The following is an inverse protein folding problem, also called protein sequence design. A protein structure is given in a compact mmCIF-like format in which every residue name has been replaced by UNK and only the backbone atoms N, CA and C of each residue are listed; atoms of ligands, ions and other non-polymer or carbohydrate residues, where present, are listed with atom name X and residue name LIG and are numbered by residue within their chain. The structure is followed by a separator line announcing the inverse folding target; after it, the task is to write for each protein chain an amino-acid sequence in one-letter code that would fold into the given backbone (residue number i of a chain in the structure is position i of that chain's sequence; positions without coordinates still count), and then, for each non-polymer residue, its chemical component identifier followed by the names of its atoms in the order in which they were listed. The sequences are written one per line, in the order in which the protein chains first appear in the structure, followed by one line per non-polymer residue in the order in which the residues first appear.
data_IF_815476400323
#
_entry.id   IF_815476400323
#
_cell.length_a   1.000
_cell.length_b   1.000
_cell.length_c   1.000
_cell.angle_alpha   90.00
_cell.angle_beta   90.00
_cell.angle_gamma   90.00
#
_symmetry.space_group_name_H-M   'P 1'
#
loop_
_entity.id
_entity.type
_entity.pdbx_description
1 polymer ?
#
# COMPACT_ATOMS: atom_id res chain seq x y z
N UNK A 1 39.02 -12.87 -30.33
CA UNK A 1 37.15 -12.76 -30.09
C UNK A 1 37.39 -13.45 -28.45
N UNK A 2 37.34 -12.47 -27.46
CA UNK A 2 36.84 -12.95 -26.06
C UNK A 2 36.81 -10.89 -25.75
N UNK A 3 35.87 -10.88 -25.61
CA UNK A 3 35.47 -9.60 -24.80
C UNK A 3 34.15 -9.39 -24.72
N UNK A 4 33.22 -9.41 -23.80
CA UNK A 4 32.39 -9.52 -23.20
C UNK A 4 31.16 -10.89 -21.84
N UNK A 5 31.83 -9.76 -20.87
CA UNK A 5 31.25 -10.32 -20.12
C UNK A 5 31.54 -9.95 -18.64
N UNK A 6 31.45 -8.21 -18.12
CA UNK A 6 31.70 -7.85 -17.17
C UNK A 6 30.76 -6.58 -16.59
N UNK A 7 29.52 -6.70 -17.10
CA UNK A 7 28.55 -5.73 -17.04
C UNK A 7 27.42 -6.20 -15.78
N UNK A 8 27.52 -7.48 -15.65
CA UNK A 8 26.59 -7.74 -14.18
C UNK A 8 27.21 -8.10 -12.83
N UNK A 9 28.13 -7.88 -12.72
CA UNK A 9 29.02 -8.52 -11.31
C UNK A 9 29.19 -6.83 -10.83
N UNK A 10 29.47 -6.07 -11.72
CA UNK A 10 29.67 -4.45 -11.14
C UNK A 10 28.48 -3.75 -10.51
N UNK A 11 26.82 -3.73 -10.82
CA UNK A 11 26.02 -3.58 -9.99
C UNK A 11 25.61 -4.05 -8.75
N UNK A 12 25.67 -5.76 -9.16
CA UNK A 12 25.64 -6.67 -7.42
C UNK A 12 26.88 -5.86 -6.34
N UNK A 13 28.06 -6.07 -6.68
CA UNK A 13 28.93 -5.47 -6.00
C UNK A 13 29.47 -3.99 -5.31
N UNK A 14 28.68 -2.90 -5.97
CA UNK A 14 28.19 -1.69 -5.57
C UNK A 14 26.85 -2.11 -4.64
N UNK A 15 26.10 -2.33 -4.89
CA UNK A 15 24.81 -2.80 -3.60
C UNK A 15 25.37 -3.79 -2.25
N UNK A 16 26.36 -4.66 -2.73
CA UNK A 16 26.69 -5.73 -1.50
C UNK A 16 27.97 -4.69 -0.63
N UNK A 17 28.75 -3.13 -1.01
CA UNK A 17 29.75 -2.42 -0.57
C UNK A 17 29.41 -1.33 0.61
N UNK A 18 27.92 -1.39 1.09
CA UNK A 18 27.22 -0.64 1.56
C UNK A 18 26.72 -1.26 2.52
N UNK A 19 26.97 -2.20 3.74
CA UNK A 19 27.24 -2.86 4.75
C UNK A 19 27.48 -1.41 5.59
N UNK A 20 26.46 0.42 5.64
CA UNK A 20 26.98 1.21 6.38
C UNK A 20 25.30 1.40 6.44
N UNK A 21 24.69 1.18 7.85
CA UNK A 21 23.45 1.84 8.20
C UNK A 21 22.87 3.08 7.83
N UNK A 22 22.50 3.25 6.44
CA UNK A 22 21.60 4.13 5.65
C UNK A 22 19.98 4.07 5.31
N UNK A 23 19.46 4.40 5.65
CA UNK A 23 17.71 4.14 4.86
C UNK A 23 18.17 4.32 3.31
N UNK A 24 17.42 3.00 2.70
CA UNK A 24 17.91 2.95 0.80
C UNK A 24 16.51 3.03 0.55
N UNK A 25 16.52 3.90 -0.32
CA UNK A 25 14.92 4.39 -1.41
C UNK A 25 15.20 3.98 -2.37
N UNK A 26 15.05 2.45 -3.13
CA UNK A 26 14.91 1.62 -4.24
C UNK A 26 13.70 2.51 -5.11
N UNK A 27 14.30 2.70 -6.53
CA UNK A 27 13.41 3.08 -7.63
C UNK A 27 12.74 1.87 -8.01
N UNK A 28 11.12 2.18 -8.26
CA UNK A 28 10.31 0.95 -8.38
C UNK A 28 10.81 0.66 -9.39
N UNK A 29 11.53 0.90 -10.32
CA UNK A 29 11.79 0.39 -11.97
C UNK A 29 13.26 -0.92 -11.83
N UNK A 30 14.32 -0.46 -10.60
CA UNK A 30 15.14 -1.33 -10.10
C UNK A 30 14.29 -2.20 -9.26
N UNK A 31 13.29 -2.39 -8.76
CA UNK A 31 12.57 -3.16 -7.43
C UNK A 31 12.15 -4.32 -8.98
N UNK A 32 11.74 -4.12 -9.71
CA UNK A 32 11.08 -4.87 -10.78
C UNK A 32 12.37 -5.67 -11.40
N UNK A 33 13.50 -5.60 -11.41
CA UNK A 33 14.60 -6.37 -11.82
C UNK A 33 15.06 -7.29 -10.25
N UNK A 34 14.58 -7.32 -9.55
CA UNK A 34 15.27 -7.97 -7.76
C UNK A 34 14.30 -9.77 -8.14
N UNK A 35 15.44 -10.25 -7.63
CA UNK A 35 14.44 -11.58 -7.19
C UNK A 35 13.72 -11.64 -5.97
N UNK A 36 12.84 -12.15 -6.67
CA UNK A 36 11.81 -11.94 -4.78
C UNK A 36 12.30 -12.60 -3.56
N UNK A 37 13.44 -13.27 -3.72
CA UNK A 37 13.99 -13.59 -2.28
C UNK A 37 15.09 -12.29 -2.17
N UNK A 38 15.76 -11.77 -2.97
CA UNK A 38 16.45 -10.55 -2.67
C UNK A 38 15.72 -9.35 -2.06
N UNK A 39 14.02 -9.38 -3.06
CA UNK A 39 13.50 -8.41 -2.50
C UNK A 39 12.69 -8.18 -0.87
N UNK A 40 12.40 -9.77 -0.81
CA UNK A 40 12.13 -9.53 0.60
C UNK A 40 13.44 -9.71 1.90
N UNK A 41 14.00 -9.84 1.89
CA UNK A 41 15.52 -9.54 2.26
C UNK A 41 15.69 -8.06 2.17
N UNK A 42 15.76 -7.45 1.10
CA UNK A 42 15.64 -5.47 1.45
C UNK A 42 14.32 -5.35 2.33
N UNK A 43 13.63 -5.48 2.56
CA UNK A 43 12.27 -5.28 3.33
C UNK A 43 13.10 -5.22 4.67
N UNK A 44 12.96 -6.42 5.19
CA UNK A 44 13.07 -6.77 6.61
C UNK A 44 14.50 -7.62 7.09
N UNK A 45 15.47 -8.28 5.79
CA UNK A 45 16.44 -9.09 5.47
C UNK A 45 15.77 -10.73 5.73
N UNK A 46 14.58 -10.81 5.78
CA UNK A 46 14.42 -11.94 5.99
C UNK A 46 14.02 -12.39 4.10
N UNK A 47 14.39 -13.74 3.72
CA UNK A 47 13.39 -14.33 2.38
C UNK A 47 12.51 -15.15 3.13
N UNK A 48 11.15 -14.90 3.99
CA UNK A 48 10.31 -15.86 4.60
C UNK A 48 9.23 -14.88 3.64
N UNK A 49 7.94 -15.08 3.71
CA UNK A 49 6.98 -14.64 3.21
C UNK A 49 6.22 -14.38 5.06
N UNK A 50 5.26 -13.68 4.61
CA UNK A 50 4.40 -13.69 6.30
C UNK A 50 3.04 -13.96 5.75
N UNK A 51 1.76 -14.20 6.28
CA UNK A 51 0.48 -14.37 6.10
C UNK A 51 -0.01 -12.77 6.50
N UNK A 52 -0.34 -11.72 5.09
CA UNK A 52 -1.20 -10.39 5.21
C UNK A 52 -2.58 -10.75 5.44
N UNK A 53 -2.92 -9.07 6.09
CA UNK A 53 -4.55 -9.43 6.38
C UNK A 53 -4.95 -8.55 5.53
N UNK A 54 -6.59 -8.49 5.15
CA UNK A 54 -7.55 -7.72 4.70
C UNK A 54 -8.32 -7.15 6.26
N UNK A 55 -8.55 -6.04 5.40
CA UNK A 55 -9.66 -5.08 7.18
C UNK A 55 -10.68 -4.36 6.39
N UNK A 56 -11.17 -4.30 5.05
CA UNK A 56 -11.88 -4.16 4.65
C UNK A 56 -11.84 -4.78 2.83
N UNK A 57 -13.20 -4.44 2.10
CA UNK A 57 -13.77 -5.28 1.36
C UNK A 57 -15.17 -4.83 0.52
N UNK A 58 -14.89 -4.66 -0.50
CA UNK A 58 -16.35 -3.89 -1.63
C UNK A 58 -16.54 -5.36 -2.22
N UNK A 59 -17.66 -4.96 -3.74
CA UNK A 59 -17.93 -6.07 -4.46
C UNK A 59 -18.83 -5.32 -5.15
N UNK A 60 -18.82 -5.79 -6.35
CA UNK A 60 -19.79 -5.19 -7.53
C UNK A 60 -20.96 -5.09 -6.94
N UNK A 61 -21.55 -6.35 -6.74
CA UNK A 61 -23.23 -6.46 -6.05
C UNK A 61 -22.89 -7.10 -4.34
N UNK A 62 -24.12 -6.93 -3.69
CA UNK A 62 -24.14 -8.06 -2.26
C UNK A 62 -25.59 -8.75 -2.43
N UNK A 63 -25.08 -9.96 -3.15
CA UNK A 63 -26.11 -11.32 -2.06
C UNK A 63 -25.53 -11.58 -0.53
N UNK A 64 -24.22 -11.77 -0.46
CA UNK A 64 -23.75 -12.10 0.86
C UNK A 64 -22.95 -10.76 1.14
N UNK A 65 -22.14 -10.78 2.21
CA UNK A 65 -21.62 -10.10 2.77
C UNK A 65 -20.22 -10.20 2.21
N UNK A 66 -18.95 -9.48 1.69
CA UNK A 66 -17.57 -9.81 1.07
C UNK A 66 -16.77 -9.92 2.09
N UNK A 67 -17.63 -9.62 3.58
CA UNK A 67 -16.60 -9.81 4.80
C UNK A 67 -16.15 -11.34 5.05
N UNK A 68 -17.16 -12.41 4.59
CA UNK A 68 -16.63 -13.58 4.77
C UNK A 68 -15.51 -14.00 3.47
N UNK A 69 -15.31 -13.06 2.98
CA UNK A 69 -13.79 -13.22 1.88
C UNK A 69 -12.58 -13.29 2.87
N UNK A 70 -12.69 -12.34 3.83
CA UNK A 70 -11.72 -11.55 4.45
C UNK A 70 -11.56 -11.71 5.85
N UNK A 71 -12.51 -12.95 6.61
CA UNK A 71 -12.33 -13.03 7.83
C UNK A 71 -11.66 -13.91 8.34
N UNK A 72 -10.72 -14.53 8.13
CA UNK A 72 -9.64 -15.30 8.27
C UNK A 72 -10.49 -17.03 8.83
N UNK A 73 -11.74 -16.86 8.03
CA UNK A 73 -12.32 -18.55 7.97
C UNK A 73 -12.45 -19.29 6.92
N UNK A 74 -11.59 -20.27 6.64
CA UNK A 74 -11.75 -21.04 5.30
C UNK A 74 -12.71 -22.05 4.96
N UNK A 75 -14.00 -21.72 5.65
CA UNK A 75 -15.07 -22.36 5.76
C UNK A 75 -15.91 -22.58 4.08
N UNK A 76 -15.71 -23.63 3.27
CA UNK A 76 -16.78 -23.86 2.38
C UNK A 76 -17.24 -24.37 1.94
N UNK A 77 -18.31 -24.29 3.41
CA UNK A 77 -19.65 -25.02 3.22
C UNK A 77 -20.45 -24.70 1.80
N UNK A 78 -20.78 -25.06 1.61
CA UNK A 78 -21.97 -24.38 0.47
C UNK A 78 -23.11 -23.91 0.57
N UNK A 79 -23.67 -24.27 1.94
CA UNK A 79 -25.46 -23.87 2.65
C UNK A 79 -25.04 -23.10 3.79
N UNK A 80 -23.89 -22.60 4.14
CA UNK A 80 -23.16 -21.57 5.15
C UNK A 80 -23.20 -20.12 4.59
N UNK A 81 -23.94 -19.39 5.53
CA UNK A 81 -23.88 -17.61 5.20
C UNK A 81 -21.75 -17.04 5.85
N UNK A 82 -20.82 -17.99 4.80
CA UNK A 82 -19.75 -18.13 5.21
C UNK A 82 -18.78 -17.55 4.19
N UNK A 83 -19.49 -17.41 3.10
CA UNK A 83 -18.37 -17.30 1.63
C UNK A 83 -19.24 -16.04 1.01
N UNK A 84 -18.44 -14.67 0.65
CA UNK A 84 -18.86 -13.75 -0.46
C UNK A 84 -19.25 -14.22 -1.63
N UNK A 85 -20.70 -13.82 -1.86
CA UNK A 85 -21.58 -14.12 -2.97
C UNK A 85 -22.11 -11.99 -3.66
N UNK A 86 -21.43 -12.00 -5.19
CA UNK A 86 -22.57 -11.08 -5.81
C UNK A 86 -23.74 -12.13 -6.62
N UNK A 87 -24.75 -10.84 -6.87
CA UNK A 87 -25.71 -11.40 -8.05
C UNK A 87 -25.06 -11.48 -9.19
N UNK A 88 -25.65 -12.37 -10.09
CA UNK A 88 -25.22 -12.49 -11.97
C UNK A 88 -25.24 -11.52 -12.57
N UNK A 89 -23.48 -10.67 -12.37
CA UNK A 89 -23.42 -9.25 -12.88
C UNK A 89 -22.82 -9.56 -14.12
N UNK A 90 -22.89 -8.67 -15.25
CA UNK A 90 -21.75 -7.87 -15.75
C UNK A 90 -20.68 -7.77 -14.99
N UNK A 91 -19.95 -8.68 -15.43
CA UNK A 91 -17.83 -8.91 -15.13
C UNK A 91 -18.11 -8.23 -13.57
N UNK A 92 -18.32 -8.96 -12.44
CA UNK A 92 -18.59 -9.34 -11.28
C UNK A 92 -16.69 -8.89 -10.55
N UNK A 93 -16.92 -8.17 -9.35
CA UNK A 93 -15.29 -7.99 -9.60
C UNK A 93 -15.64 -8.02 -7.53
N UNK A 94 -14.44 -8.10 -6.76
CA UNK A 94 -14.02 -8.23 -5.52
C UNK A 94 -12.82 -7.45 -5.26
N UNK A 95 -12.78 -6.78 -4.35
CA UNK A 95 -11.68 -5.76 -4.05
C UNK A 95 -11.91 -5.26 -2.37
N UNK A 96 -10.63 -6.01 -2.09
CA UNK A 96 -10.18 -5.81 -0.17
C UNK A 96 -8.89 -5.34 -0.03
N UNK A 97 -8.94 -4.43 0.93
CA UNK A 97 -7.76 -3.30 1.22
C UNK A 97 -6.75 -4.49 2.29
N UNK A 98 -5.45 -4.33 2.56
CA UNK A 98 -4.56 -5.01 2.91
C UNK A 98 -4.17 -4.06 4.31
N UNK A 99 -4.38 -4.40 5.76
CA UNK A 99 -4.23 -4.05 6.88
C UNK A 99 -2.41 -3.15 6.54
N UNK A 100 -1.86 -3.29 5.71
CA UNK A 100 -0.63 -2.01 5.55
C UNK A 100 -0.40 -2.49 4.06
N UNK A 101 0.06 -1.51 3.48
CA UNK A 101 0.59 -1.50 2.09
C UNK A 101 2.13 -2.92 2.22
N UNK A 102 1.78 -3.17 1.42
CA UNK A 102 2.87 -4.48 1.74
C UNK A 102 3.37 -4.95 -0.17
N UNK A 103 4.25 -5.95 -0.16
CA UNK A 103 4.82 -6.97 -1.71
C UNK A 103 4.09 -7.68 -1.13
N UNK A 104 3.39 -8.29 -2.26
CA UNK A 104 2.27 -9.60 -2.46
C UNK A 104 3.28 -10.10 -3.32
N UNK A 105 3.56 -11.91 -2.35
CA UNK A 105 4.41 -12.70 -2.69
C UNK A 105 3.38 -14.05 -3.69
N UNK A 106 2.04 -13.95 -2.80
CA UNK A 106 1.35 -14.95 -3.33
C UNK A 106 -0.16 -14.68 -2.86
N UNK A 107 -1.34 -15.24 -3.59
CA UNK A 107 -2.45 -15.15 -3.15
C UNK A 107 -3.42 -16.67 -3.51
N UNK A 108 -4.18 -16.81 -2.32
CA UNK A 108 -5.00 -18.45 -2.37
C UNK A 108 -6.14 -17.75 -2.25
N UNK A 109 -7.05 -18.07 -3.62
CA UNK A 109 -8.54 -17.81 -3.48
C UNK A 109 -9.41 -19.12 -3.37
N UNK A 110 -10.06 -19.19 -2.25
CA UNK A 110 -10.51 -20.13 -1.42
C UNK A 110 -12.15 -20.18 -2.15
N UNK A 111 -13.13 -21.12 -2.45
CA UNK A 111 -14.49 -20.71 -3.08
C UNK A 111 -14.85 -22.39 -2.90
N UNK A 112 -16.67 -22.22 -3.68
CA UNK A 112 -17.46 -23.27 -2.95
C UNK A 112 -16.91 -23.84 -4.33
N UNK A 113 -17.54 -25.62 -3.76
CA UNK A 113 -17.45 -26.54 -5.23
C UNK A 113 -19.02 -26.22 -5.74
N UNK A 114 -19.40 -27.14 -6.74
CA UNK A 114 -19.98 -27.43 -7.80
C UNK A 114 -21.02 -25.51 -8.10
N UNK A 115 -20.19 -24.57 -7.58
CA UNK A 115 -20.98 -23.30 -8.21
C UNK A 115 -21.93 -23.23 -9.62
N UNK A 116 -21.42 -24.16 -10.54
CA UNK A 116 -22.53 -24.43 -11.51
C UNK A 116 -23.79 -24.55 -11.32
N UNK A 117 -24.34 -24.97 -10.01
CA UNK A 117 -25.32 -25.22 -9.65
C UNK A 117 -26.02 -23.97 -9.81
N UNK A 118 -25.39 -22.90 -9.00
CA UNK A 118 -25.80 -21.21 -8.68
C UNK A 118 -25.58 -20.16 -10.31
N UNK A 119 -24.90 -20.21 -10.80
CA UNK A 119 -24.84 -19.85 -12.02
C UNK A 119 -23.09 -20.15 -12.46
N UNK A 120 -23.21 -19.45 -13.82
CA UNK A 120 -21.72 -19.22 -14.26
C UNK A 120 -20.84 -19.05 -13.49
N UNK A 121 -19.98 -19.44 -13.24
CA UNK A 121 -18.85 -19.37 -12.43
C UNK A 121 -18.12 -18.13 -12.79
N UNK A 122 -17.94 -16.70 -12.32
CA UNK A 122 -16.97 -16.10 -12.50
C UNK A 122 -15.34 -16.22 -12.38
N UNK A 123 -15.01 -17.05 -11.59
CA UNK A 123 -13.83 -17.54 -11.60
C UNK A 123 -12.84 -18.19 -12.65
N UNK A 124 -13.77 -18.24 -13.58
CA UNK A 124 -13.19 -19.28 -15.08
C UNK A 124 -12.67 -18.15 -16.08
N UNK A 125 -12.46 -16.82 -15.98
CA UNK A 125 -12.08 -15.87 -16.75
C UNK A 125 -11.52 -14.63 -15.80
N UNK A 126 -10.82 -14.49 -15.42
CA UNK A 126 -10.36 -13.12 -14.62
C UNK A 126 -8.96 -12.44 -14.39
N UNK A 127 -8.86 -11.73 -13.81
CA UNK A 127 -7.54 -10.93 -13.69
C UNK A 127 -7.28 -10.60 -12.25
N UNK A 128 -6.38 -11.25 -11.48
CA UNK A 128 -5.98 -10.73 -10.10
C UNK A 128 -5.04 -10.31 -9.79
N UNK A 129 -5.37 -8.70 -9.58
CA UNK A 129 -4.44 -7.72 -9.27
C UNK A 129 -4.32 -7.12 -7.46
N UNK A 130 -2.85 -6.60 -7.61
CA UNK A 130 -2.30 -5.96 -6.98
C UNK A 130 -1.98 -4.54 -6.34
N UNK A 131 -2.98 -3.76 -5.86
CA UNK A 131 -2.63 -2.53 -6.65
C UNK A 131 -3.31 -2.22 -7.66
N UNK A 132 -3.21 -1.61 -8.75
CA UNK A 132 -3.11 -1.47 -10.06
C UNK A 132 -2.75 -2.94 -11.07
N UNK A 133 -1.24 -3.35 -10.59
CA UNK A 133 -0.64 -3.91 -11.01
C UNK A 133 -1.00 -5.67 -11.12
N UNK A 134 -1.18 -6.17 -11.95
CA UNK A 134 -1.59 -7.86 -12.65
C UNK A 134 -0.85 -8.81 -12.09
N UNK A 135 -1.24 -9.28 -10.93
CA UNK A 135 -0.55 -10.60 -10.44
C UNK A 135 -0.68 -11.78 -12.21
N UNK A 136 -1.63 -11.73 -11.95
CA UNK A 136 -2.65 -13.26 -12.85
C UNK A 136 -3.22 -12.93 -13.79
N UNK A 137 -3.08 -13.18 -15.21
CA UNK A 137 -4.56 -13.28 -15.85
C UNK A 137 -4.96 -14.98 -16.01
N UNK A 138 -6.30 -15.04 -15.34
CA UNK A 138 -6.77 -16.35 -15.42
C UNK A 138 -7.92 -17.11 -16.39
N UNK A 139 -7.72 -18.33 -16.99
CA UNK A 139 -8.60 -18.37 -18.00
C UNK A 139 -8.78 -19.98 -17.89
N UNK A 140 -10.17 -20.27 -17.93
CA UNK A 140 -9.93 -22.29 -17.47
C UNK A 140 -11.41 -21.89 -18.11
N UNK A 141 -11.94 -23.60 -18.20
CA UNK A 141 -13.20 -24.23 -18.45
C UNK A 141 -13.58 -24.97 -17.09
N UNK A 142 -12.98 -25.02 -16.51
CA UNK A 142 -13.17 -25.68 -15.06
C UNK A 142 -13.32 -24.58 -13.84
N UNK A 143 -14.08 -25.04 -13.07
CA UNK A 143 -13.82 -23.94 -11.86
C UNK A 143 -13.24 -24.67 -10.73
N UNK A 144 -13.06 -24.20 -9.79
CA UNK A 144 -11.87 -24.56 -8.96
C UNK A 144 -12.25 -24.76 -7.53
N UNK A 145 -12.14 -25.67 -6.51
CA UNK A 145 -12.23 -24.77 -4.97
C UNK A 145 -11.21 -24.35 -4.02
N UNK A 146 -10.17 -24.44 -4.66
CA UNK A 146 -8.76 -23.22 -3.85
C UNK A 146 -7.83 -23.15 -5.05
N UNK A 147 -7.09 -22.68 -5.21
CA UNK A 147 -6.08 -21.81 -6.26
C UNK A 147 -4.58 -20.81 -6.02
N UNK A 148 -3.87 -20.98 -5.59
CA UNK A 148 -3.08 -20.07 -5.97
C UNK A 148 -2.28 -19.50 -6.52
N UNK A 149 -1.75 -18.38 -6.89
CA UNK A 149 -1.35 -17.36 -7.57
C UNK A 149 -0.44 -16.76 -7.41
N UNK A 150 0.91 -16.77 -7.79
CA UNK A 150 2.26 -16.54 -7.58
C UNK A 150 1.40 -14.85 -7.93
N UNK A 151 2.62 -13.73 -7.10
CA UNK A 151 2.24 -12.59 -7.61
C UNK A 151 3.50 -12.00 -7.07
N UNK A 152 4.38 -10.87 -7.54
CA UNK A 152 5.13 -9.61 -6.87
C UNK A 152 5.33 -8.51 -7.03
N UNK A 153 4.28 -8.01 -6.51
CA UNK A 153 3.81 -6.57 -7.29
C UNK A 153 3.18 -5.98 -5.72
N UNK A 154 3.52 -4.91 -5.59
CA UNK A 154 3.19 -3.97 -4.05
C UNK A 154 2.12 -3.03 -4.21
N UNK A 155 1.59 -3.26 -3.31
CA UNK A 155 0.03 -2.61 -3.22
C UNK A 155 -0.78 -2.69 -1.54
N UNK A 156 -1.68 -1.71 -1.92
CA UNK A 156 -2.63 -1.93 -0.25
C UNK A 156 -3.96 -2.86 -1.11
N UNK A 157 -4.44 -2.96 -2.36
CA UNK A 157 -5.55 -3.37 -2.57
C UNK A 157 -5.54 -4.54 -3.37
N UNK A 158 -6.29 -5.84 -3.09
CA UNK A 158 -6.36 -7.05 -3.61
C UNK A 158 -7.50 -6.68 -4.55
N UNK A 159 -7.35 -7.02 -5.85
CA UNK A 159 -8.83 -6.93 -6.75
C UNK A 159 -9.00 -8.46 -7.44
N UNK A 160 -10.05 -9.22 -7.82
CA UNK A 160 -10.39 -10.07 -8.65
C UNK A 160 -11.37 -9.36 -9.22
N UNK A 161 -11.03 -9.63 -11.03
CA UNK A 161 -11.90 -8.89 -11.52
C UNK A 161 -12.01 -9.42 -12.62
N UNK A 162 -13.90 -10.22 -12.98
CA UNK A 162 -14.18 -11.19 -13.71
C UNK A 162 -14.38 -10.35 -15.28
N UNK A 163 -14.01 -11.57 -16.66
CA UNK A 163 -13.86 -10.39 -17.98
C UNK A 163 -15.25 -11.67 -17.99
N UNK A 164 -16.02 -12.27 -17.26
CA UNK A 164 -17.28 -13.27 -18.02
C UNK A 164 -18.51 -12.12 -17.44
N UNK A 165 -19.64 -11.96 -18.35
CA UNK A 165 -20.70 -11.76 -18.54
C UNK A 165 -21.77 -12.22 -17.57
N UNK A 166 -22.76 -11.86 -16.96
CA UNK A 166 -24.13 -12.22 -16.10
C UNK A 166 -23.60 -13.90 -15.30
N UNK A 167 -22.07 -13.63 -14.48
CA UNK A 167 -21.77 -14.40 -13.62
C UNK A 167 -21.22 -14.31 -12.04
N UNK A 168 -21.82 -15.30 -11.55
CA UNK A 168 -21.67 -14.85 -10.19
C UNK A 168 -20.01 -15.56 -9.41
N UNK A 169 -19.58 -14.03 -8.77
CA UNK A 169 -18.51 -14.34 -8.04
C UNK A 169 -18.56 -15.10 -6.59
N UNK A 170 -18.20 -16.23 -6.51
CA UNK A 170 -18.13 -16.69 -4.92
C UNK A 170 -16.23 -16.90 -4.40
N UNK A 171 -16.18 -15.73 -3.23
CA UNK A 171 -14.92 -16.44 -2.44
C UNK A 171 -15.20 -16.32 -1.13
N UNK A 172 -14.82 -17.30 -0.64
CA UNK A 172 -14.46 -17.86 0.77
C UNK A 172 -13.88 -17.66 1.66
N UNK A 173 -12.55 -17.52 1.18
CA UNK A 173 -11.40 -16.83 1.89
C UNK A 173 -10.22 -16.42 0.51
N UNK A 174 -9.65 -14.77 1.03
CA UNK A 174 -8.83 -14.56 -0.27
C UNK A 174 -7.05 -14.30 0.92
N UNK A 175 -6.57 -15.28 1.24
CA UNK A 175 -5.75 -15.99 2.15
C UNK A 175 -4.23 -14.76 0.95
N UNK A 176 -3.71 -14.41 1.52
CA UNK A 176 -2.32 -12.50 0.95
C UNK A 176 -1.45 -13.37 1.96
N UNK A 177 -0.10 -13.65 0.83
CA UNK A 177 1.24 -13.43 1.72
C UNK A 177 2.26 -12.55 0.87
N UNK A 178 3.10 -12.35 2.17
CA UNK A 178 4.12 -11.20 1.60
C UNK A 178 5.17 -10.86 2.98
N UNK A 179 5.05 -9.42 2.38
CA UNK A 179 5.68 -8.65 3.72
C UNK A 179 5.31 -7.03 3.53
N UNK A 180 5.29 -6.52 5.09
CA UNK A 180 4.72 -5.12 4.73
C UNK A 180 5.54 -4.36 4.69
N UNK A 181 5.45 -3.08 4.28
CA UNK A 181 6.61 -2.27 3.58
C UNK A 181 6.69 -1.37 5.37
N UNK A 182 7.71 -0.90 5.22
CA UNK A 182 8.14 0.30 6.05
C UNK A 182 8.04 1.65 5.55
N UNK A 183 7.50 2.76 6.00
CA UNK A 183 7.01 3.95 5.50
C UNK A 183 8.22 4.86 6.60
N UNK A 184 8.75 5.97 5.51
CA UNK A 184 9.52 6.69 6.59
C UNK A 184 8.21 8.20 6.57
N UNK A 185 8.43 8.29 7.90
CA UNK A 185 7.20 9.65 8.73
C UNK A 185 8.56 10.71 8.71
N UNK A 186 9.58 10.72 8.70
CA UNK A 186 10.12 12.01 8.23
C UNK A 186 9.48 13.37 7.64
N UNK A 187 9.34 14.49 8.45
CA UNK A 187 8.62 15.50 8.37
C UNK A 187 7.08 15.26 8.52
N UNK A 188 6.43 14.88 9.01
CA UNK A 188 5.45 14.20 9.75
C UNK A 188 4.35 14.72 7.76
N UNK A 189 4.89 13.37 7.18
CA UNK A 189 4.35 13.58 5.99
C UNK A 189 4.19 14.78 4.73
N UNK A 190 5.09 15.61 5.46
CA UNK A 190 5.33 16.67 4.78
C UNK A 190 6.84 16.82 3.61
N UNK A 191 7.30 15.57 3.90
CA UNK A 191 8.07 14.73 2.61
C UNK A 191 8.07 15.32 1.01
N UNK A 192 8.31 15.72 0.16
CA UNK A 192 7.83 16.06 -0.73
C UNK A 192 8.20 14.81 -1.93
N UNK A 193 7.45 13.69 -2.15
CA UNK A 193 8.06 12.94 -3.53
C UNK A 193 8.40 13.32 -4.68
N UNK A 194 9.16 12.34 -4.93
CA UNK A 194 9.90 12.63 -6.15
C UNK A 194 8.74 11.81 -7.30
N UNK A 195 8.76 12.34 -8.07
CA UNK A 195 8.16 12.16 -9.44
C UNK A 195 9.16 11.44 -10.71
N UNK A 196 8.96 10.74 -10.77
CA UNK A 196 10.53 10.24 -11.95
C UNK A 196 10.35 9.79 -13.43
N UNK A 197 8.72 10.06 -13.80
CA UNK A 197 8.21 10.11 -15.23
C UNK A 197 6.99 10.28 -14.76
N UNK A 198 6.31 10.67 -16.28
CA UNK A 198 5.10 11.25 -16.42
C UNK A 198 4.73 10.48 -17.47
N UNK A 199 3.61 10.50 -17.61
CA UNK A 199 3.02 10.14 -19.50
C UNK A 199 1.09 11.70 -19.11
N UNK A 200 0.94 11.62 -20.70
CA UNK A 200 -0.07 12.63 -20.56
C UNK A 200 -1.11 12.07 -21.67
N UNK A 201 -2.25 11.94 -22.00
CA UNK A 201 -3.46 11.52 -23.17
C UNK A 201 -3.14 12.04 -24.38
N UNK A 202 -2.25 13.57 -24.24
CA UNK A 202 -2.15 14.15 -25.90
C UNK A 202 -1.47 15.10 -25.41
N UNK A 203 -0.48 15.67 -26.12
CA UNK A 203 0.23 16.83 -26.19
C UNK A 203 -0.13 17.93 -27.16
N UNK A 204 -0.16 19.06 -26.55
CA UNK A 204 -0.79 20.19 -27.57
C UNK A 204 0.71 20.69 -27.52
N UNK A 205 1.31 20.91 -28.94
CA UNK A 205 2.81 21.16 -29.64
C UNK A 205 3.66 20.81 -28.52
N UNK A 206 4.40 21.84 -27.81
CA UNK A 206 5.64 20.81 -27.24
C UNK A 206 5.80 20.91 -25.66
N UNK A 207 4.10 21.08 -25.17
CA UNK A 207 3.66 21.49 -23.35
C UNK A 207 3.92 19.70 -22.96
N UNK A 208 4.59 19.25 -23.20
CA UNK A 208 4.97 18.11 -22.28
C UNK A 208 4.80 17.83 -21.34
N UNK A 209 4.56 16.46 -20.39
CA UNK A 209 4.18 16.30 -19.32
C UNK A 209 5.00 16.21 -18.15
N UNK A 210 6.24 16.56 -18.55
CA UNK A 210 7.64 17.07 -17.50
C UNK A 210 7.53 18.36 -17.20
N UNK A 211 6.84 19.01 -17.90
CA UNK A 211 6.32 20.52 -17.37
C UNK A 211 5.66 20.54 -16.39
N UNK A 212 5.11 19.69 -15.35
CA UNK A 212 4.14 19.58 -14.42
C UNK A 212 4.81 19.15 -13.11
N UNK A 213 6.52 18.29 -13.92
CA UNK A 213 7.56 18.53 -12.39
C UNK A 213 8.37 18.60 -12.83
N UNK A 214 8.76 19.88 -13.46
CA UNK A 214 10.40 20.34 -13.33
C UNK A 214 10.92 21.67 -12.96
N UNK A 215 9.39 21.72 -11.56
CA UNK A 215 10.19 23.30 -10.52
C UNK A 215 10.17 24.45 -10.81
N UNK A 216 9.40 24.66 -12.51
CA UNK A 216 8.83 25.75 -12.71
C UNK A 216 7.80 25.61 -12.44
N UNK A 217 7.61 26.97 -11.04
CA UNK A 217 6.64 27.70 -10.81
C UNK A 217 5.36 28.41 -11.55
N UNK A 218 6.01 28.46 -12.68
CA UNK A 218 5.47 29.82 -13.82
C UNK A 218 4.18 29.09 -14.17
N UNK A 219 2.74 30.10 -14.37
CA UNK A 219 1.69 29.50 -14.74
C UNK A 219 1.12 30.31 -16.06
N UNK A 220 2.11 30.42 -16.58
CA UNK A 220 2.00 30.98 -18.10
C UNK A 220 2.55 29.80 -19.23
N UNK A 221 1.40 29.51 -19.77
CA UNK A 221 1.17 28.36 -20.78
C UNK A 221 2.04 29.21 -22.05
N UNK A 222 1.52 30.02 -22.15
CA UNK A 222 2.43 30.87 -23.71
C UNK A 222 4.16 30.84 -23.43
N UNK A 223 4.66 30.67 -22.09
CA UNK A 223 6.09 30.91 -22.08
C UNK A 223 6.41 29.25 -22.09
N UNK A 224 5.49 28.47 -22.61
CA UNK A 224 6.09 27.15 -21.83
C UNK A 224 5.97 26.30 -20.83
N UNK A 225 5.47 27.15 -19.44
CA UNK A 225 5.71 26.60 -18.72
C UNK A 225 4.95 25.10 -17.98
N UNK A 226 3.59 25.06 -18.44
CA UNK A 226 2.75 24.13 -18.33
C UNK A 226 2.52 22.90 -19.12
N UNK A 227 2.25 21.29 -18.77
CA UNK A 227 1.64 20.79 -19.33
C UNK A 227 0.51 20.93 -20.25
N UNK A 228 0.32 20.51 -21.19
CA UNK A 228 -0.64 20.85 -21.50
C UNK A 228 -1.21 19.99 -22.95
N UNK A 229 -2.70 19.31 -22.55
CA UNK A 229 -3.41 18.73 -23.93
C UNK A 229 -4.00 19.24 -25.07
N UNK A 230 -4.28 18.62 -26.17
CA UNK A 230 -5.12 18.95 -26.87
C UNK A 230 -6.51 18.92 -26.39
N UNK A 231 -7.33 18.87 -27.17
CA UNK A 231 -9.14 19.19 -27.05
C UNK A 231 -9.44 17.97 -27.28
N UNK A 232 -9.53 17.19 -25.75
CA UNK A 232 -10.07 15.79 -26.29
C UNK A 232 -10.82 15.02 -24.58
N UNK A 233 -11.59 14.25 -25.24
CA UNK A 233 -12.39 13.78 -23.82
C UNK A 233 -11.64 13.03 -22.92
N UNK A 234 -11.86 13.34 -21.69
CA UNK A 234 -11.43 13.08 -20.53
C UNK A 234 -10.21 13.08 -20.25
N UNK A 235 -9.15 13.86 -20.81
CA UNK A 235 -7.89 14.29 -20.80
C UNK A 235 -7.58 14.25 -19.40
N UNK A 236 -6.00 13.35 -19.50
CA UNK A 236 -5.38 12.70 -18.14
C UNK A 236 -3.97 13.31 -18.44
N UNK A 237 -3.33 13.07 -17.07
CA UNK A 237 -2.20 13.39 -16.80
C UNK A 237 -1.66 12.34 -15.50
N UNK A 238 -0.80 11.51 -15.76
CA UNK A 238 -0.42 10.67 -14.84
C UNK A 238 1.52 10.69 -14.80
N UNK A 239 1.66 10.96 -12.91
CA UNK A 239 2.77 11.11 -12.55
C UNK A 239 3.13 9.77 -12.06
N UNK A 240 4.62 8.86 -12.25
CA UNK A 240 4.99 7.81 -11.50
C UNK A 240 5.65 8.43 -10.03
N UNK A 241 5.98 8.05 -9.01
CA UNK A 241 7.02 8.27 -8.07
C UNK A 241 7.64 6.76 -8.32
N UNK A 242 9.13 7.87 -7.70
CA UNK A 242 10.33 7.24 -7.89
C UNK A 242 10.30 5.95 -6.48
N UNK A 243 9.59 6.19 -5.74
CA UNK A 243 9.69 4.80 -4.67
C UNK A 243 7.98 5.26 -4.27
N UNK A 244 7.03 3.96 -4.22
CA UNK A 244 5.90 3.59 -3.74
C UNK A 244 6.23 4.81 -2.29
N UNK A 245 4.24 5.12 -1.93
CA UNK A 245 4.48 5.89 -0.89
C UNK A 245 2.86 6.18 -0.46
N UNK A 246 2.55 6.12 0.02
CA UNK A 246 1.05 7.16 0.74
C UNK A 246 1.61 8.73 0.40
N UNK A 247 0.58 9.13 -0.62
CA UNK A 247 0.36 10.71 -0.90
C UNK A 247 -0.41 10.81 -0.15
N UNK A 248 -0.27 11.87 0.89
CA UNK A 248 -1.10 12.70 1.82
C UNK A 248 -1.53 13.62 1.28
N UNK A 249 -0.77 14.63 0.21
CA UNK A 249 -1.53 16.00 -0.75
C UNK A 249 -0.96 15.92 -1.45
N UNK A 250 -1.53 16.89 -2.65
CA UNK A 250 -0.71 17.40 -3.85
C UNK A 250 -1.35 18.78 -3.73
N UNK A 251 -0.34 18.85 -3.82
CA UNK A 251 -0.42 21.12 -4.49
C UNK A 251 0.03 21.05 -6.32
N UNK A 252 -1.55 21.44 -6.50
CA UNK A 252 -1.68 21.82 -7.87
C UNK A 252 -1.48 23.36 -8.52
N UNK A 253 -0.45 23.39 -9.32
CA UNK A 253 -0.16 24.56 -9.78
C UNK A 253 -0.92 24.55 -11.04
N UNK A 254 -2.59 25.30 -11.12
CA UNK A 254 -3.13 25.40 -12.72
C UNK A 254 -2.64 26.88 -13.48
N UNK A 255 -3.13 26.90 -14.45
CA UNK A 255 -2.94 28.63 -15.27
C UNK A 255 -3.32 29.69 -14.55
N UNK A 256 -2.59 30.28 -14.50
CA UNK A 256 -2.66 31.96 -14.27
C UNK A 256 -3.13 32.86 -15.43
N UNK A 257 -2.62 32.53 -16.67
CA UNK A 257 -2.50 33.77 -17.60
C UNK A 257 -3.63 33.82 -18.38
N UNK A 258 -4.66 32.60 -18.03
CA UNK A 258 -6.37 32.58 -18.94
C UNK A 258 -6.92 31.55 -18.34
N UNK A 259 -7.95 31.26 -18.41
CA UNK A 259 -8.71 29.94 -18.80
C UNK A 259 -8.66 28.94 -17.72
N UNK A 260 -8.59 29.61 -16.48
CA UNK A 260 -8.38 28.46 -15.46
C UNK A 260 -9.71 27.86 -14.69
N UNK A 261 -10.68 28.06 -15.79
CA UNK A 261 -11.85 27.02 -15.41
C UNK A 261 -12.13 25.78 -16.27
N UNK A 262 -10.65 25.71 -16.97
CA UNK A 262 -10.47 24.59 -17.56
C UNK A 262 -10.03 23.30 -16.64
N UNK A 263 -9.92 23.75 -15.49
CA UNK A 263 -9.61 22.65 -14.42
C UNK A 263 -10.06 22.81 -13.66
N UNK A 264 -11.63 23.05 -13.63
CA UNK A 264 -12.67 23.48 -12.22
C UNK A 264 -13.49 21.78 -12.46
N UNK A 265 -13.28 20.77 -12.92
CA UNK A 265 -13.92 19.02 -12.77
C UNK A 265 -13.31 18.62 -12.98
N UNK A 266 -12.42 18.12 -11.77
CA UNK A 266 -11.37 16.51 -12.42
C UNK A 266 -11.23 15.47 -11.11
N UNK A 267 -10.79 14.48 -11.21
CA UNK A 267 -10.31 13.51 -10.46
C UNK A 267 -8.80 13.36 -9.86
N UNK A 268 -8.81 12.87 -8.70
CA UNK A 268 -7.41 12.84 -8.55
C UNK A 268 -7.23 11.08 -8.15
N UNK A 269 -6.83 10.10 -9.08
CA UNK A 269 -6.31 8.93 -8.49
C UNK A 269 -5.17 8.59 -8.32
N UNK A 270 -5.20 7.52 -7.27
CA UNK A 270 -3.37 6.73 -6.78
C UNK A 270 -3.67 5.37 -6.70
N UNK A 271 -2.77 4.99 -8.12
CA UNK A 271 -2.91 3.84 -8.23
C UNK A 271 -4.63 3.15 -8.66
N UNK A 272 -4.89 3.96 -9.90
CA UNK A 272 -6.52 3.39 -9.64
C UNK A 272 -7.65 4.30 -9.12
N UNK A 273 -7.14 4.15 -7.50
CA UNK A 273 -8.54 4.40 -6.00
C UNK A 273 -8.47 6.00 -6.56
N UNK A 274 -9.83 6.51 -6.55
CA UNK A 274 -10.40 7.89 -6.01
C UNK A 274 -9.87 8.17 -4.87
N UNK A 275 -9.14 9.05 -4.94
CA UNK A 275 -8.74 10.00 -3.96
C UNK A 275 -9.28 11.11 -3.54
N UNK A 276 -9.38 11.83 -4.56
CA UNK A 276 -10.45 13.34 -4.19
C UNK A 276 -11.19 13.28 -5.85
N UNK A 277 -12.17 14.02 -6.04
CA UNK A 277 -13.17 14.55 -6.75
C UNK A 277 -13.22 15.94 -6.56
N UNK A 278 -12.89 17.02 -7.58
CA UNK A 278 -13.22 18.32 -7.53
C UNK A 278 -14.01 18.83 -8.31
N UNK A 279 -15.10 19.13 -7.87
CA UNK A 279 -16.19 19.67 -9.12
C UNK A 279 -16.89 21.25 -8.10
N UNK A 280 -16.46 22.16 -8.80
CA UNK A 280 -16.83 23.77 -8.36
C UNK A 280 -16.82 24.48 -9.62
N UNK A 281 -17.51 25.34 -9.66
CA UNK A 281 -17.33 26.77 -10.63
C UNK A 281 -15.95 28.07 -9.80
N UNK A 282 -15.58 27.67 -8.56
CA UNK A 282 -14.60 28.41 -8.22
C UNK A 282 -13.04 27.58 -9.04
N UNK A 283 -12.43 28.68 -9.86
CA UNK A 283 -11.38 28.91 -10.29
C UNK A 283 -9.88 28.44 -9.31
N UNK A 284 -9.22 27.18 -9.11
CA UNK A 284 -8.06 27.41 -8.73
C UNK A 284 -6.75 27.97 -9.44
N UNK A 285 -6.02 28.66 -8.25
CA UNK A 285 -4.80 29.14 -8.66
C UNK A 285 -3.97 27.92 -8.57
N UNK A 286 -3.17 27.97 -7.14
CA UNK A 286 -2.84 26.93 -6.80
C UNK A 286 -3.24 26.25 -5.44
N UNK A 287 -3.50 25.12 -5.44
CA UNK A 287 -4.60 24.52 -4.17
C UNK A 287 -3.48 23.22 -3.66
N UNK A 288 -4.01 23.28 -2.76
CA UNK A 288 -3.39 21.86 -2.42
C UNK A 288 -4.94 20.68 -1.98
N UNK A 289 -4.84 19.51 -2.01
CA UNK A 289 -5.79 18.44 -2.42
C UNK A 289 -5.36 17.34 -1.37
N UNK A 290 -6.13 16.84 -0.40
CA UNK A 290 -5.79 16.01 0.41
C UNK A 290 -6.21 14.99 -0.17
N UNK A 291 -4.89 13.75 -0.34
CA UNK A 291 -5.04 12.31 -0.52
C UNK A 291 -4.93 11.65 0.33
N UNK A 292 -5.25 10.18 0.66
CA UNK A 292 -4.20 9.53 1.97
C UNK A 292 -4.36 8.09 1.54
N UNK A 293 -4.01 7.94 0.17
CA UNK A 293 -3.58 6.54 -1.19
C UNK A 293 -1.89 5.89 -1.14
N UNK A 294 -1.82 4.89 -1.23
CA UNK A 294 -0.46 4.22 -1.15
C UNK A 294 -0.71 4.18 -2.47
N UNK A 295 0.00 4.18 -3.64
CA UNK A 295 0.49 3.89 -4.51
C UNK A 295 1.98 4.54 -5.20
N UNK A 296 1.83 4.24 -6.39
CA UNK A 296 3.31 4.40 -7.04
C UNK A 296 3.27 5.53 -8.54
N UNK A 297 1.57 5.42 -8.93
CA UNK A 297 0.84 6.86 -9.90
C UNK A 297 -0.03 7.38 -9.65
N UNK A 298 0.19 8.60 -9.70
CA UNK A 298 -0.61 9.65 -9.65
C UNK A 298 -1.33 10.16 -10.83
N UNK A 299 -2.89 9.67 -11.27
CA UNK A 299 -3.31 10.70 -12.21
C UNK A 299 -4.25 11.69 -12.16
N UNK A 300 -4.33 12.39 -12.58
CA UNK A 300 -5.05 13.98 -12.65
C UNK A 300 -5.80 13.80 -14.21
N UNK A 301 -7.68 13.16 -14.17
CA UNK A 301 -8.04 12.85 -15.40
C UNK A 301 -9.23 14.22 -14.96
N UNK A 302 -9.38 14.99 -15.96
CA UNK A 302 -10.93 15.92 -16.10
C UNK A 302 -12.06 15.08 -15.91
N UNK A 303 -12.49 15.24 -15.43
CA UNK A 303 -14.12 14.43 -14.97
C UNK A 303 -15.14 15.18 -15.89
N UNK A 304 -15.89 14.21 -16.35
CA UNK A 304 -17.30 14.05 -17.58
C UNK A 304 -18.80 15.14 -16.39
N UNK A 305 -18.64 16.61 -17.38
CA UNK A 305 -20.15 17.15 -16.66
C UNK A 305 -20.79 18.47 -17.44
N UNK A 306 -20.05 18.71 -18.74
CA UNK A 306 -20.64 19.45 -19.72
C UNK A 306 -20.78 19.31 -20.60
N UNK A 307 -22.09 19.79 -21.99
CA UNK A 307 -22.38 19.65 -23.22
C UNK A 307 -21.40 19.82 -24.13
N UNK A 308 -20.71 19.60 -23.50
CA UNK A 308 -19.09 19.30 -24.84
C UNK A 308 -18.11 18.77 -23.88
N UNK A 309 -17.62 17.44 -24.53
CA UNK A 309 -16.94 16.58 -23.21
C UNK A 309 -15.27 16.53 -23.86
N UNK A 310 -15.29 17.22 -24.64
CA UNK A 310 -13.88 17.83 -24.90
C UNK A 310 -12.95 19.12 -24.00
N UNK A 311 -12.33 18.61 -23.73
CA UNK A 311 -11.87 19.75 -22.64
C UNK A 311 -10.29 19.45 -22.69
N UNK A 312 -9.42 20.56 -22.74
CA UNK A 312 -7.81 20.42 -22.12
C UNK A 312 -7.49 20.00 -20.98
N UNK A 313 -6.27 20.06 -20.70
CA UNK A 313 -5.85 19.41 -19.12
C UNK A 313 -4.42 20.65 -18.81
N UNK A 314 -5.23 21.46 -18.02
CA UNK A 314 -3.90 22.62 -18.32
C UNK A 314 -2.89 22.01 -16.71
N UNK A 315 -1.71 21.56 -16.51
CA UNK A 315 -1.27 21.52 -15.28
C UNK A 315 0.35 22.56 -15.33
N UNK A 316 0.55 23.19 -14.36
CA UNK A 316 1.89 24.18 -14.75
C UNK A 316 2.87 23.68 -13.81
N UNK A 317 2.25 23.10 -12.55
CA UNK A 317 3.30 22.20 -11.25
C UNK A 317 2.24 21.55 -10.31
N UNK A 318 2.54 20.29 -10.77
CA UNK A 318 2.09 19.31 -9.40
C UNK A 318 3.18 18.55 -8.75
N UNK A 319 3.05 19.10 -7.21
CA UNK A 319 3.80 19.00 -5.94
C UNK A 319 3.42 17.81 -5.40
N UNK A 320 3.70 16.38 -4.92
CA UNK A 320 3.27 15.52 -4.08
C UNK A 320 4.02 15.26 -2.71
N UNK A 321 3.34 14.96 -1.97
CA UNK A 321 3.76 15.12 -0.62
C UNK A 321 3.29 14.11 0.45
N UNK A 322 4.09 13.18 1.41
CA UNK A 322 3.98 11.95 1.76
C UNK A 322 4.76 11.07 2.75
N UNK A 323 4.57 10.02 2.38
CA UNK A 323 5.27 8.82 3.53
C UNK A 323 6.02 8.32 2.35
N UNK A 324 6.82 8.11 2.12
CA UNK A 324 7.64 6.98 0.48
C UNK A 324 8.23 5.69 1.45
N UNK A 325 8.35 5.03 0.61
CA UNK A 325 8.84 3.32 1.69
C UNK A 325 10.02 3.63 1.40
N UNK A 326 10.71 3.03 2.74
CA UNK A 326 11.82 2.34 2.87
C UNK A 326 12.16 1.03 3.20
N UNK A 327 13.23 0.96 2.78
CA UNK A 327 13.55 -0.71 2.50
C UNK A 327 15.03 -0.97 3.78
N UNK A 328 14.80 -1.28 4.78
CA UNK A 328 15.81 -1.28 5.74
C UNK A 328 16.50 -2.21 6.00
N UNK A 329 16.70 -2.51 5.51
CA UNK A 329 17.24 -4.64 5.18
C UNK A 329 17.10 -5.05 7.20
N UNK A 330 17.34 -6.12 7.83
CA UNK A 330 17.08 -6.67 9.03
C UNK A 330 17.01 -5.57 10.07
N UNK A 331 16.18 -4.85 10.37
CA UNK A 331 16.34 -3.72 11.81
C UNK A 331 15.56 -4.61 12.75
N UNK A 332 16.00 -5.92 13.56
CA UNK A 332 15.01 -6.62 14.25
C UNK A 332 14.80 -5.81 15.55
N UNK A 333 13.53 -6.22 15.71
CA UNK A 333 12.78 -5.28 16.94
C UNK A 333 13.67 -5.42 18.26
N UNK A 334 13.87 -4.25 19.12
CA UNK A 334 14.89 -4.24 19.79
C UNK A 334 14.36 -5.04 21.01
N UNK A 335 14.22 -6.35 21.14
CA UNK A 335 13.99 -7.12 22.66
C UNK A 335 14.56 -6.81 23.88
N UNK A 336 14.28 -6.57 24.61
CA UNK A 336 14.52 -5.58 25.94
C UNK A 336 14.84 -7.47 26.70
N UNK A 337 13.47 -8.07 26.95
CA UNK A 337 12.83 -9.40 27.71
C UNK A 337 11.77 -9.70 28.00
N UNK A 338 11.41 -10.63 28.88
CA UNK A 338 10.34 -10.98 29.40
C UNK A 338 9.75 -10.20 31.27
N UNK A 339 8.56 -9.01 31.25
CA UNK A 339 8.77 -8.71 32.02
C UNK A 339 7.35 -8.95 32.76
N UNK A 340 6.72 -9.36 34.10
CA UNK A 340 5.38 -9.41 34.53
C UNK A 340 4.64 -7.99 34.76
N UNK A 341 3.58 -7.24 34.77
CA UNK A 341 2.83 -6.66 34.53
C UNK A 341 1.46 -6.86 36.11
N UNK A 342 1.13 -5.86 36.40
CA UNK A 342 0.20 -6.40 37.54
C UNK A 342 -0.78 -5.18 37.40
N UNK A 343 -2.39 -5.86 37.61
CA UNK A 343 -3.59 -5.17 37.03
C UNK A 343 -3.95 -3.93 37.53
N UNK A 344 -3.56 -3.49 38.62
CA UNK A 344 -3.98 -2.76 39.49
C UNK A 344 -2.66 -1.02 38.51
N UNK A 345 -1.54 -1.42 38.46
CA UNK A 345 -0.35 -1.13 38.17
C UNK A 345 0.14 -1.09 37.46
N UNK A 346 -0.33 -1.64 36.03
CA UNK A 346 0.74 -2.39 34.78
C UNK A 346 1.60 -0.40 34.67
N UNK A 347 2.75 -1.37 33.77
CA UNK A 347 4.21 -0.58 33.47
C UNK A 347 3.79 0.35 32.24
N UNK A 348 2.99 -0.94 31.09
CA UNK A 348 2.59 -0.13 30.19
C UNK A 348 0.56 -0.08 30.20
N UNK A 349 0.47 1.26 30.51
CA UNK A 349 -0.68 1.81 30.64
C UNK A 349 -1.63 1.81 29.51
N UNK A 350 -1.26 1.74 28.38
CA UNK A 350 -2.28 1.86 27.00
C UNK A 350 -2.26 0.41 26.22
N UNK A 351 -3.29 0.14 26.25
CA UNK A 351 -3.85 -1.02 25.42
C UNK A 351 -3.91 -0.74 23.91
N UNK A 352 -2.96 -0.76 22.81
CA UNK A 352 -2.91 0.11 21.93
C UNK A 352 -3.31 -1.29 21.10
N UNK A 353 -3.85 -2.18 20.87
CA UNK A 353 -3.93 -3.35 19.87
C UNK A 353 -4.56 -4.46 20.36
N UNK A 354 -5.67 -4.75 20.13
CA UNK A 354 -5.87 -6.54 20.46
C UNK A 354 -6.88 -7.47 19.70
N UNK A 355 -5.68 -7.24 18.28
CA UNK A 355 -6.03 -8.51 17.21
C UNK A 355 -4.54 -8.43 16.40
N UNK A 356 -4.32 -9.63 15.91
CA UNK A 356 -3.53 -10.44 15.28
C UNK A 356 -2.21 -9.75 15.58
N UNK A 357 -1.02 -9.98 16.14
CA UNK A 357 -0.13 -8.48 16.84
C UNK A 357 1.24 -9.43 16.44
N UNK A 358 2.67 -8.35 16.16
CA UNK A 358 3.79 -8.82 15.57
C UNK A 358 4.83 -7.67 16.85
N UNK A 359 6.06 -7.88 16.76
CA UNK A 359 6.57 -7.17 17.54
C UNK A 359 6.81 -5.63 16.24
N UNK A 360 6.74 -5.66 15.41
CA UNK A 360 6.96 -4.97 14.23
C UNK A 360 5.43 -4.12 14.02
N UNK A 361 4.52 -5.19 14.17
CA UNK A 361 3.12 -4.15 14.34
C UNK A 361 2.60 -3.50 15.53
N UNK A 362 3.52 -3.91 16.87
CA UNK A 362 3.09 -2.94 18.18
C UNK A 362 4.19 -2.19 18.22
N UNK A 363 5.56 -1.71 17.53
CA UNK A 363 7.13 -1.15 17.32
C UNK A 363 6.04 0.16 16.59
N UNK A 364 5.39 -0.14 15.23
CA UNK A 364 4.52 0.85 14.15
C UNK A 364 3.76 1.49 15.15
N UNK A 365 2.74 1.12 15.86
CA UNK A 365 1.70 1.28 16.68
C UNK A 365 1.94 2.48 17.76
N UNK A 366 2.68 1.98 18.67
CA UNK A 366 3.33 2.70 19.85
C UNK A 366 4.57 3.75 19.59
N UNK A 367 5.00 3.90 18.02
CA UNK A 367 5.79 4.19 17.91
C UNK A 367 4.84 5.89 17.55
N UNK A 368 3.70 5.80 16.56
CA UNK A 368 2.49 6.71 16.15
C UNK A 368 2.02 7.22 17.51
N UNK A 369 1.73 6.72 18.31
CA UNK A 369 1.58 7.14 19.93
C UNK A 369 3.19 7.98 20.95
N UNK A 370 4.02 8.01 20.16
CA UNK A 370 5.38 8.62 20.60
C UNK A 370 5.81 7.93 21.70
N UNK A 371 5.35 6.27 22.43
CA UNK A 371 5.67 5.72 23.51
C UNK A 371 7.08 5.09 23.26
N UNK A 372 8.09 5.30 23.97
CA UNK A 372 9.42 4.92 24.13
C UNK A 372 9.84 3.48 24.08
N UNK A 373 8.65 2.33 25.02
CA UNK A 373 8.33 1.10 24.76
C UNK A 373 6.95 0.50 24.15
N UNK A 374 7.12 -0.89 24.26
CA UNK A 374 6.01 -1.96 24.12
C UNK A 374 6.11 -2.98 24.65
N UNK A 375 5.06 -3.56 24.30
CA UNK A 375 5.17 -4.94 25.47
C UNK A 375 3.86 -5.50 24.70
N UNK A 376 4.57 -7.15 24.41
CA UNK A 376 3.69 -8.16 23.56
C UNK A 376 2.81 -8.76 24.58
N UNK A 377 1.61 -8.85 24.36
CA UNK A 377 1.17 -9.78 25.85
C UNK A 377 -0.22 -10.76 25.22
N UNK A 378 -0.13 -11.97 25.94
CA UNK A 378 -0.91 -13.00 25.59
C UNK A 378 -1.19 -13.51 23.65
N UNK A 379 -0.16 -12.61 23.42
CA UNK A 379 0.07 -13.48 21.50
C UNK A 379 -0.54 -12.43 20.81
N UNK A 380 -1.84 -11.72 21.14
CA UNK A 380 -2.75 -10.66 20.46
C UNK A 380 -2.44 -9.27 20.79
N UNK A 381 -1.89 -9.33 22.28
CA UNK A 381 -2.15 -7.75 22.50
C UNK A 381 -1.01 -7.02 22.52
N UNK A 382 -1.02 -5.23 22.20
CA UNK A 382 -0.40 -4.78 21.96
C UNK A 382 -0.51 -3.56 22.91
N UNK A 383 0.50 -3.28 23.83
CA UNK A 383 0.71 -2.17 24.71
C UNK A 383 1.98 -1.18 24.66
N UNK A 384 1.43 -0.14 24.99
CA UNK A 384 2.51 0.87 24.70
C UNK A 384 3.25 1.38 26.16
N UNK A 385 3.76 2.26 26.60
CA UNK A 385 4.02 2.93 27.31
C UNK A 385 5.69 3.62 27.47
N UNK A 386 5.34 4.44 29.07
CA UNK A 386 6.96 5.04 28.49
C UNK A 386 7.67 4.08 29.68
N UNK A 387 7.62 3.48 30.44
CA UNK A 387 8.70 2.89 31.49
C UNK A 387 7.78 1.58 31.33
N UNK A 388 8.74 0.26 31.87
CA UNK A 388 8.82 -0.98 31.69
C UNK A 388 9.59 -1.19 33.18
N UNK A 389 9.42 -2.76 33.93
CA UNK A 389 10.09 -3.39 34.62
C UNK A 389 9.89 -2.85 35.96
N UNK A 390 9.05 -2.20 36.42
CA UNK A 390 8.73 -2.12 38.09
C UNK A 390 8.55 -3.28 39.00
N UNK A 391 8.87 -4.32 38.34
CA UNK A 391 8.16 -5.58 39.16
C UNK A 391 8.69 -6.31 38.67
N UNK A 392 10.33 -6.40 38.40
CA UNK A 392 11.11 -7.14 37.61
C UNK A 392 11.33 -7.95 36.71
N UNK A 393 12.76 -8.62 36.31
CA UNK A 393 12.65 -9.10 35.07
C UNK A 393 12.28 -10.63 35.50
N UNK A 394 11.33 -10.86 34.68
CA UNK A 394 11.06 -12.41 34.83
C UNK A 394 11.78 -13.46 33.47
N UNK A 395 11.82 -14.65 33.82
CA UNK A 395 12.90 -15.85 33.21
C UNK A 395 11.95 -15.80 31.37
N UNK A 396 12.85 -15.87 30.55
CA UNK A 396 12.51 -15.79 29.14
C UNK A 396 11.36 -17.27 28.79
N UNK A 397 11.15 -18.59 29.60
CA UNK A 397 10.56 -19.60 29.52
C UNK A 397 8.91 -18.75 30.00
N UNK A 398 8.60 -17.85 30.63
CA UNK A 398 7.70 -17.20 30.60
C UNK A 398 6.73 -16.55 29.63
N UNK A 399 7.51 -15.89 29.23
CA UNK A 399 7.16 -14.95 27.74
C UNK A 399 7.25 -16.26 26.28
N UNK A 400 6.19 -17.10 26.38
CA UNK A 400 5.93 -18.48 25.91
C UNK A 400 4.74 -18.53 24.61
N UNK A 401 4.22 -17.51 24.73
CA UNK A 401 2.87 -17.54 23.82
C UNK A 401 4.00 -17.05 22.48
N UNK A 402 3.23 -17.64 21.65
CA UNK A 402 3.77 -16.81 20.17
C UNK A 402 2.99 -16.30 19.54
N UNK A 403 3.46 -15.20 19.12
CA UNK A 403 2.85 -14.04 18.62
C UNK A 403 2.13 -14.83 17.43
N UNK A 404 0.70 -13.98 17.70
CA UNK A 404 0.03 -14.32 16.49
C UNK A 404 0.33 -14.10 15.11
N UNK A 405 0.48 -12.91 15.06
CA UNK A 405 1.24 -11.92 13.48
C UNK A 405 3.00 -12.39 13.53
N UNK A 406 3.42 -13.00 14.05
CA UNK A 406 5.07 -13.75 13.90
C UNK A 406 5.45 -14.74 14.19
N UNK A 407 5.58 -16.03 13.98
CA UNK A 407 6.14 -17.20 13.73
C UNK A 407 7.95 -16.90 14.10
N UNK A 408 8.28 -15.59 14.54
CA UNK A 408 10.04 -15.69 14.99
C UNK A 408 9.74 -15.21 16.61
N UNK A 409 8.67 -14.50 17.09
CA UNK A 409 8.88 -14.21 18.29
C UNK A 409 7.70 -14.47 18.79
N UNK A 410 7.84 -14.26 20.60
CA UNK A 410 7.17 -14.73 21.70
C UNK A 410 6.78 -13.51 22.25
N UNK A 411 5.43 -13.61 22.51
CA UNK A 411 4.48 -12.28 22.98
C UNK A 411 3.56 -13.00 24.18
N UNK A 412 4.94 -12.70 24.63
CA UNK A 412 4.64 -12.55 26.06
C UNK A 412 3.77 -13.87 26.70
N UNK A 413 2.58 -13.91 27.98
CA UNK A 413 1.96 -15.06 28.13
C UNK A 413 0.72 -14.06 29.25
N UNK A 414 -0.08 -14.56 29.95
CA UNK A 414 -1.27 -13.86 30.74
C UNK A 414 -0.60 -12.90 31.75
N UNK A 415 -0.54 -12.00 31.47
CA UNK A 415 -0.05 -10.62 32.46
C UNK A 415 1.48 -10.84 32.61
N UNK A 416 2.08 -11.51 31.60
CA UNK A 416 3.71 -11.29 31.23
C UNK A 416 3.70 -10.72 30.05
N UNK A 417 4.59 -9.70 29.84
CA UNK A 417 4.49 -9.03 28.66
C UNK A 417 6.42 -9.25 27.63
N UNK A 418 6.21 -9.65 26.91
CA UNK A 418 7.44 -9.27 26.19
C UNK A 418 7.38 -7.74 25.49
N UNK A 419 9.00 -7.35 26.04
CA UNK A 419 9.53 -6.07 26.22
C UNK A 419 10.18 -5.42 25.17
N UNK A 420 9.68 -4.61 24.20
CA UNK A 420 10.55 -4.30 23.21
C UNK A 420 10.93 -2.38 23.51
N UNK A 421 12.09 -1.87 22.70
CA UNK A 421 12.26 -0.68 22.78
C UNK A 421 11.83 -0.54 21.24
N UNK A 422 10.54 0.53 21.05
CA UNK A 422 10.44 1.40 20.49
C UNK A 422 11.12 1.77 19.12
N UNK A 423 11.36 1.24 18.06
CA UNK A 423 12.40 1.81 17.07
C UNK A 423 12.48 3.16 17.09
N UNK A 424 13.26 3.84 17.37
CA UNK A 424 13.44 5.46 17.24
C UNK A 424 13.50 5.37 15.41
N UNK A 425 12.60 5.85 14.97
CA UNK A 425 13.12 6.35 13.72
C UNK A 425 14.12 7.52 13.75
N UNK A 426 15.50 7.37 12.80
CA UNK A 426 16.74 7.86 13.20
C UNK A 426 16.23 9.02 12.20
N UNK A 427 15.35 10.52 12.55
CA UNK A 427 15.25 11.47 12.38
C UNK A 427 15.26 12.40 13.11
N UNK A 428 16.09 12.17 14.27
CA UNK A 428 16.28 13.27 15.23
C UNK A 428 17.93 14.07 15.13
N UNK A 429 18.38 14.23 14.31
CA UNK A 429 19.51 14.56 13.91
C UNK A 429 19.61 15.97 13.50
N UNK A 430 18.51 16.97 13.26
CA UNK A 430 18.44 18.33 12.62
C UNK A 430 17.45 19.24 13.09
N UNK A 431 17.60 19.35 15.14
CA UNK A 431 17.23 20.80 15.92
C UNK A 431 18.12 21.48 15.03
N UNK A 432 17.81 23.05 14.88
CA UNK A 432 18.91 24.00 14.89
C UNK A 432 19.04 24.26 16.22
N UNK A 433 20.47 24.10 16.67
CA UNK A 433 20.98 25.00 17.97
C UNK A 433 20.52 26.42 17.65
N UNK A 434 20.03 26.77 18.70
CA UNK A 434 19.19 28.10 19.11
C UNK A 434 20.56 29.16 18.91
#
# INVERSE_FOLDING_TARGET
MVRKFCGSLALLLQLLLLVGQSQQFLKEDNMKQLSRSTMLKMIDGSDKEDRLYLERCTQSSQLESCQFAVDDDINQAPWSNECAFTTADMRPWFEARLENPSFVTRIQLFTVRNIEERGRDALRDFDLLVGDFTCARYRSYASFSNRTFSCDNIGEHIRVQSHLDHAVLVLCEVVVYGKVLHLSRADNGNTRLKVSRCAMSSVEKNNICERAIDNNLDQDLKKGACAYTEKEKRPWWEGRLEVPAIVRKLRVYNRADCCQSQLNTFEITVDGQLCFRYDADKMINVQDFECRRFGSRVRITIAMGKTDDNSHLPLCEVQLYGFPVVYLGAKKPSYIGCFPERRLKRDLETLAGLNRMSPDKCDRICSRMNKPFFGLQQGFQCWCGDHYGSYGREREKFCWMQCDGSTEYKCGAKMISSIFKVSKQEYEKSKPTR
#
